data_IF_431291673706
#
_entry.id   IF_431291673706
#
_cell.length_a   1.000
_cell.length_b   1.000
_cell.length_c   1.000
_cell.angle_alpha   90.00
_cell.angle_beta   90.00
_cell.angle_gamma   90.00
#
_symmetry.space_group_name_H-M   'P 1'
#
loop_
_entity.id
_entity.type
_entity.pdbx_description
1 polymer ?
#
# COMPACT_ATOMS: atom_id res chain seq x y z
N UNK A 1 -33.34 42.08 28.72
CA UNK A 1 -32.85 40.50 29.82
C UNK A 1 -32.21 39.71 29.01
N UNK A 2 -31.26 39.54 27.60
CA UNK A 2 -30.62 39.30 26.61
C UNK A 2 -29.90 38.22 27.04
N UNK A 3 -29.48 36.98 26.84
CA UNK A 3 -29.14 35.64 27.17
C UNK A 3 -27.99 35.86 26.28
N UNK A 4 -27.09 35.96 26.45
CA UNK A 4 -25.69 35.19 25.25
C UNK A 4 -25.75 34.23 25.90
N UNK A 5 -25.85 33.29 25.01
CA UNK A 5 -25.56 32.07 24.36
C UNK A 5 -24.54 31.94 23.84
N UNK A 6 -23.37 31.76 24.94
CA UNK A 6 -21.80 31.91 24.58
C UNK A 6 -22.01 30.36 23.79
N UNK A 7 -21.63 30.20 22.55
CA UNK A 7 -21.09 29.11 21.57
C UNK A 7 -20.17 28.48 21.58
N UNK A 8 -19.82 27.30 22.99
CA UNK A 8 -18.70 26.83 23.26
C UNK A 8 -18.42 26.44 21.55
N UNK A 9 -17.40 26.89 21.65
CA UNK A 9 -16.61 26.00 20.44
C UNK A 9 -16.12 24.40 20.59
N UNK A 10 -17.07 24.04 19.63
CA UNK A 10 -16.45 22.17 19.21
C UNK A 10 -15.00 21.92 19.49
N UNK A 11 -14.55 21.10 20.09
CA UNK A 11 -13.21 20.89 20.38
C UNK A 11 -12.40 20.51 18.74
N UNK A 12 -11.82 21.55 18.59
CA UNK A 12 -10.98 20.90 17.42
C UNK A 12 -9.78 19.60 17.63
N UNK A 13 -10.70 18.25 17.08
CA UNK A 13 -9.96 17.19 17.42
C UNK A 13 -8.57 17.73 16.94
N UNK A 14 -7.38 17.61 17.91
CA UNK A 14 -5.98 17.76 18.17
C UNK A 14 -5.10 17.38 17.17
N UNK A 15 -5.11 17.35 15.71
CA UNK A 15 -4.08 16.98 14.90
C UNK A 15 -3.20 15.91 15.79
N UNK A 16 -3.25 14.79 14.84
CA UNK A 16 -1.68 14.07 15.23
C UNK A 16 -1.06 13.80 14.16
N UNK A 17 -0.05 15.21 14.51
CA UNK A 17 1.06 15.12 14.01
C UNK A 17 1.82 13.53 13.53
N UNK A 18 2.08 12.70 14.55
CA UNK A 18 3.05 11.79 14.16
C UNK A 18 2.28 11.22 13.23
N UNK A 19 0.69 10.98 12.53
CA UNK A 19 0.29 10.28 11.61
C UNK A 19 0.31 11.13 10.42
N UNK A 20 0.32 12.42 10.71
CA UNK A 20 0.85 13.30 9.35
C UNK A 20 2.33 13.04 9.37
N UNK A 21 3.34 12.61 9.73
CA UNK A 21 4.79 12.79 9.22
C UNK A 21 4.51 11.05 8.45
N UNK A 22 4.27 10.23 9.77
CA UNK A 22 3.76 8.85 8.54
C UNK A 22 3.26 8.45 7.21
N UNK A 23 2.80 9.81 7.23
CA UNK A 23 1.94 9.82 5.43
C UNK A 23 3.12 10.50 4.89
N UNK A 24 3.74 11.69 4.77
CA UNK A 24 4.63 11.86 4.35
C UNK A 24 5.95 11.28 4.09
N UNK A 25 6.26 10.70 5.31
CA UNK A 25 7.32 9.63 5.09
C UNK A 25 6.74 8.42 4.07
N UNK A 26 5.97 7.87 4.16
CA UNK A 26 5.53 6.82 3.38
C UNK A 26 5.51 7.26 1.95
N UNK A 27 4.77 8.63 1.62
CA UNK A 27 4.75 9.10 0.25
C UNK A 27 6.03 9.24 -0.20
N UNK A 28 7.53 9.46 0.53
CA UNK A 28 8.77 9.37 -0.14
C UNK A 28 9.11 8.03 0.14
N UNK A 29 8.91 6.67 0.30
CA UNK A 29 9.06 5.60 0.56
C UNK A 29 8.51 5.30 -0.42
N UNK A 30 7.50 5.74 -0.69
CA UNK A 30 6.31 4.89 -2.21
C UNK A 30 7.40 5.71 -3.20
N UNK A 31 7.59 6.90 -3.34
CA UNK A 31 8.52 7.41 -4.23
C UNK A 31 9.94 6.67 -4.47
N UNK A 32 10.55 6.17 -3.71
CA UNK A 32 12.06 5.45 -3.77
C UNK A 32 11.44 4.30 -4.50
N UNK A 33 10.43 3.47 -4.31
CA UNK A 33 10.03 2.17 -4.95
C UNK A 33 10.05 2.36 -6.06
N UNK A 34 8.79 3.24 -6.99
CA UNK A 34 8.79 4.33 -8.22
C UNK A 34 10.39 4.35 -8.16
N UNK A 35 11.29 4.72 -7.93
CA UNK A 35 12.66 5.50 -8.49
C UNK A 35 13.11 3.84 -9.00
N UNK A 36 13.64 3.31 -8.23
CA UNK A 36 13.86 1.91 -7.71
C UNK A 36 13.47 0.45 -8.94
N UNK A 37 12.76 0.45 -9.10
CA UNK A 37 12.07 -0.08 -10.23
C UNK A 37 11.65 0.04 -11.44
N UNK A 38 10.95 1.09 -11.56
CA UNK A 38 11.41 2.21 -12.90
C UNK A 38 12.02 2.70 -13.41
N UNK A 39 13.10 3.13 -12.51
CA UNK A 39 13.81 3.76 -12.99
C UNK A 39 15.02 3.05 -13.25
N UNK A 40 15.02 1.62 -13.47
CA UNK A 40 15.79 0.62 -13.59
C UNK A 40 17.14 0.47 -12.67
N UNK A 41 16.83 1.35 -11.39
CA UNK A 41 18.02 0.93 -10.83
C UNK A 41 18.36 -0.41 -9.94
N UNK A 42 17.36 -1.26 -9.96
CA UNK A 42 17.43 -2.39 -9.64
C UNK A 42 18.26 -3.26 -10.63
N UNK A 43 17.66 -3.26 -11.90
CA UNK A 43 18.54 -3.84 -12.89
C UNK A 43 20.05 -3.63 -13.15
N UNK A 44 20.07 -2.34 -12.73
CA UNK A 44 21.35 -1.69 -12.97
C UNK A 44 22.34 -1.72 -11.99
N UNK A 45 21.93 -2.65 -10.92
CA UNK A 45 22.91 -3.32 -9.64
C UNK A 45 23.00 -4.62 -9.59
N UNK A 46 22.81 -5.28 -10.27
CA UNK A 46 23.16 -6.65 -10.48
C UNK A 46 24.33 -7.00 -11.09
N UNK A 47 25.69 -6.37 -10.93
CA UNK A 47 26.88 -6.69 -11.55
C UNK A 47 27.61 -6.31 -10.22
N UNK A 48 27.14 -5.86 -9.17
CA UNK A 48 28.02 -5.87 -8.30
C UNK A 48 27.32 -5.72 -6.96
N UNK A 49 27.63 -6.57 -6.10
CA UNK A 49 26.88 -7.38 -5.18
C UNK A 49 27.03 -6.47 -3.74
N UNK A 50 27.75 -5.33 -3.49
CA UNK A 50 27.52 -3.79 -2.19
C UNK A 50 26.41 -3.07 -3.35
N UNK A 51 26.25 -2.77 -4.29
CA UNK A 51 25.29 -2.42 -5.22
C UNK A 51 24.10 -2.63 -5.17
N UNK A 52 23.61 -4.11 -5.54
CA UNK A 52 22.56 -5.37 -5.25
C UNK A 52 22.03 -5.35 -3.78
N UNK A 53 23.22 -5.50 -2.64
CA UNK A 53 22.51 -5.69 -1.34
C UNK A 53 21.92 -4.30 -0.99
N UNK A 54 22.89 -3.32 -1.44
CA UNK A 54 22.34 -1.64 -0.98
C UNK A 54 20.72 -1.60 -0.79
N UNK A 55 20.59 -1.81 -2.60
CA UNK A 55 19.55 -1.54 -3.21
C UNK A 55 17.83 -2.71 -2.97
N UNK A 56 18.29 -3.64 -2.47
CA UNK A 56 17.97 -4.71 -1.77
C UNK A 56 17.21 -4.49 -1.06
N UNK A 57 18.18 -3.89 0.26
CA UNK A 57 17.73 -3.43 1.65
C UNK A 57 16.87 -2.04 1.45
N UNK A 58 17.43 -1.36 0.62
CA UNK A 58 16.72 -0.17 0.44
C UNK A 58 15.01 -0.06 -0.09
N UNK A 59 14.92 -0.95 -0.62
CA UNK A 59 13.30 -1.57 -1.41
C UNK A 59 12.74 -2.56 -0.25
N UNK A 60 13.65 -3.08 0.71
CA UNK A 60 12.90 -4.13 1.62
C UNK A 60 11.98 -2.59 2.80
N UNK A 61 13.20 -1.82 3.00
CA UNK A 61 12.63 -0.67 3.70
C UNK A 61 11.63 0.23 3.06
N UNK A 62 11.41 0.43 2.02
CA UNK A 62 10.83 1.05 1.33
C UNK A 62 9.24 0.22 1.39
N UNK A 63 9.39 -1.04 1.13
CA UNK A 63 8.19 -2.11 0.83
C UNK A 63 6.80 -1.84 1.36
N UNK A 64 6.80 -1.07 2.88
CA UNK A 64 5.70 -1.14 3.93
C UNK A 64 4.90 0.36 3.68
N UNK A 65 5.78 0.98 2.61
CA UNK A 65 5.01 2.56 2.23
C UNK A 65 3.52 2.23 1.67
N UNK A 66 3.07 1.67 0.75
CA UNK A 66 1.63 1.65 0.67
C UNK A 66 0.54 0.99 2.03
N UNK A 67 1.40 0.36 2.41
CA UNK A 67 0.65 -0.89 3.42
C UNK A 67 0.66 0.29 4.32
N UNK A 68 1.47 1.17 4.98
CA UNK A 68 1.02 2.43 5.87
C UNK A 68 0.06 3.29 5.58
N UNK A 69 -0.61 3.62 4.05
CA UNK A 69 -1.54 4.09 4.03
C UNK A 69 -3.29 3.57 4.61
N UNK A 70 -3.21 2.32 4.54
CA UNK A 70 -4.58 1.34 4.70
C UNK A 70 -4.40 0.93 6.03
N UNK A 71 -3.34 1.00 7.04
CA UNK A 71 -3.20 0.80 8.01
C UNK A 71 -3.53 2.06 8.94
N UNK A 72 -2.96 3.51 8.72
CA UNK A 72 -3.43 4.77 9.03
C UNK A 72 -4.62 4.77 8.61
N UNK A 73 -5.70 4.10 7.81
CA UNK A 73 -6.78 4.34 7.15
C UNK A 73 -7.71 3.91 7.66
N UNK A 74 -7.41 2.44 8.29
CA UNK A 74 -7.67 1.91 9.78
C UNK A 74 -7.68 2.58 10.79
N UNK A 75 -6.38 2.93 11.42
CA UNK A 75 -6.67 3.52 12.42
C UNK A 75 -7.07 4.96 12.90
N UNK A 76 -7.32 5.81 12.05
CA UNK A 76 -8.06 7.20 11.97
C UNK A 76 -9.61 7.07 11.76
N UNK A 77 -10.15 5.89 10.83
CA UNK A 77 -11.42 5.52 10.46
C UNK A 77 -11.92 5.17 11.59
N UNK A 78 -11.37 3.87 12.07
CA UNK A 78 -12.30 3.57 13.75
C UNK A 78 -12.93 4.50 14.58
N UNK A 79 -13.75 4.29 15.15
CA UNK A 79 -14.26 4.86 16.23
C UNK A 79 -15.17 3.53 16.95
N UNK A 80 -15.58 4.08 17.84
CA UNK A 80 -16.51 3.17 18.67
C UNK A 80 -17.88 3.65 18.63
N UNK A 81 -18.41 4.70 17.82
CA UNK A 81 -19.84 5.01 18.11
C UNK A 81 -19.58 4.94 16.16
N UNK A 82 -21.06 4.25 15.85
CA UNK A 82 -21.10 3.65 14.61
C UNK A 82 -21.24 5.14 13.84
N UNK A 83 -20.41 4.78 12.66
CA UNK A 83 -20.39 6.49 11.48
C UNK A 83 -20.50 6.33 10.73
N UNK A 84 -21.79 7.12 10.03
CA UNK A 84 -21.99 6.43 8.30
C UNK A 84 -21.19 6.72 7.43
N UNK A 85 -20.94 5.87 6.46
CA UNK A 85 -20.15 6.26 4.80
C UNK A 85 -20.34 7.61 4.80
N UNK A 86 -19.52 8.30 4.43
CA UNK A 86 -19.07 9.75 3.81
C UNK A 86 -18.79 9.71 2.49
N UNK A 87 -20.13 9.82 1.39
CA UNK A 87 -19.76 9.79 0.00
C UNK A 87 -19.34 10.75 -0.89
N UNK A 88 -19.00 11.76 0.21
CA UNK A 88 -18.58 13.07 -0.60
C UNK A 88 -17.05 12.85 -0.14
N UNK A 89 -16.90 11.98 0.99
CA UNK A 89 -15.21 12.07 0.78
C UNK A 89 -14.44 11.03 -0.43
N UNK A 90 -15.49 10.04 -0.46
CA UNK A 90 -14.88 9.48 -2.18
C UNK A 90 -15.41 9.99 -3.40
N UNK A 91 -15.81 11.26 -2.84
CA UNK A 91 -16.25 12.13 -4.61
C UNK A 91 -14.88 13.17 -4.57
N UNK A 92 -14.90 13.28 -3.07
CA UNK A 92 -13.66 14.76 -2.97
C UNK A 92 -12.42 13.97 -3.52
N UNK A 93 -12.23 12.48 -3.24
CA UNK A 93 -10.72 11.78 -4.08
C UNK A 93 -10.86 11.33 -5.07
N UNK A 94 -12.12 10.99 -5.41
CA UNK A 94 -12.19 11.27 -7.39
C UNK A 94 -11.61 12.02 -7.97
N UNK A 95 -12.14 13.09 -7.51
CA UNK A 95 -12.36 14.62 -8.51
C UNK A 95 -10.79 15.44 -7.99
N UNK A 96 -10.00 15.00 -6.99
CA UNK A 96 -8.88 15.31 -6.94
C UNK A 96 -7.73 14.10 -7.76
N UNK A 97 -8.27 12.79 -8.19
CA UNK A 97 -7.46 12.13 -8.58
C UNK A 97 -7.53 12.27 -10.49
N UNK A 98 -8.54 12.49 -10.59
CA UNK A 98 -9.27 12.98 -12.35
C UNK A 98 -8.74 14.33 -12.37
N UNK A 99 -8.16 15.14 -11.26
CA UNK A 99 -7.96 16.55 -11.36
C UNK A 99 -6.54 16.39 -12.26
N UNK A 100 -5.75 15.42 -11.22
CA UNK A 100 -4.42 15.51 -11.47
C UNK A 100 -3.83 14.64 -12.83
N UNK A 101 -5.30 13.78 -13.04
CA UNK A 101 -4.84 12.94 -13.84
C UNK A 101 -4.52 13.67 -15.25
N UNK A 102 -6.20 14.32 -15.15
CA UNK A 102 -6.20 15.25 -16.60
C UNK A 102 -5.09 16.30 -16.97
N UNK A 103 -4.53 16.60 -15.46
CA UNK A 103 -3.19 18.23 -16.06
C UNK A 103 -2.19 17.15 -16.62
N UNK A 104 -1.84 15.85 -16.14
CA UNK A 104 -0.61 15.33 -16.08
C UNK A 104 -0.47 15.08 -18.01
N UNK A 105 -1.96 14.22 -18.32
CA UNK A 105 -2.16 13.62 -19.17
C UNK A 105 -2.20 15.07 -20.48
N UNK A 106 -2.67 16.20 -20.26
CA UNK A 106 -2.95 17.68 -21.00
C UNK A 106 -1.07 17.89 -21.08
N UNK A 107 -0.30 17.96 -20.34
CA UNK A 107 1.37 18.23 -20.42
C UNK A 107 1.68 17.29 -20.60
N UNK A 108 1.42 16.19 -21.04
CA UNK A 108 2.87 15.19 -21.93
C UNK A 108 1.65 15.32 -23.49
N UNK A 109 0.06 15.62 -23.46
CA UNK A 109 -0.09 16.10 -24.98
C UNK A 109 0.82 17.12 -25.12
N UNK A 110 0.72 17.95 -24.47
CA UNK A 110 1.44 19.49 -24.68
C UNK A 110 3.09 19.05 -25.19
N UNK A 111 3.72 18.42 -24.49
CA UNK A 111 5.30 18.37 -24.39
C UNK A 111 5.43 17.17 -25.32
N UNK A 112 4.35 16.79 -26.13
CA UNK A 112 4.83 16.04 -27.52
C UNK A 112 5.32 14.57 -27.01
N UNK A 113 5.18 13.88 -25.75
CA UNK A 113 5.93 12.75 -24.97
C UNK A 113 4.93 11.65 -25.28
N UNK A 114 5.08 11.14 -26.26
CA UNK A 114 4.42 10.20 -26.89
C UNK A 114 3.06 10.02 -27.76
N UNK A 115 2.13 9.16 -27.92
CA UNK A 115 1.11 9.20 -28.63
C UNK A 115 0.01 9.61 -28.01
N UNK A 116 -0.56 10.61 -27.28
CA UNK A 116 -1.75 10.95 -26.07
C UNK A 116 -2.25 10.99 -27.18
N UNK A 117 -3.42 10.28 -26.76
CA UNK A 117 -5.07 10.49 -27.96
C UNK A 117 -5.93 10.84 -26.60
N UNK A 118 -7.35 10.70 -27.95
CA UNK A 118 -8.61 10.75 -26.82
C UNK A 118 -8.82 9.46 -25.69
N UNK A 119 -8.37 8.60 -26.04
CA UNK A 119 -8.83 7.69 -24.87
C UNK A 119 -7.37 7.82 -24.32
N UNK A 120 -6.47 8.45 -23.95
CA UNK A 120 -5.74 8.79 -22.67
C UNK A 120 -6.84 9.36 -21.80
N UNK A 121 -7.65 10.54 -22.48
CA UNK A 121 -8.51 11.75 -21.49
C UNK A 121 -9.26 11.16 -21.00
N UNK A 122 -10.12 9.69 -21.76
CA UNK A 122 -11.10 8.83 -21.11
C UNK A 122 -10.40 8.64 -20.59
N UNK A 123 -9.71 7.85 -20.44
CA UNK A 123 -8.81 6.85 -19.11
C UNK A 123 -8.73 7.71 -17.90
N UNK A 124 -7.85 9.29 -18.56
CA UNK A 124 -7.97 9.84 -16.99
C UNK A 124 -9.65 10.35 -16.50
N UNK A 125 -10.31 10.79 -16.65
CA UNK A 125 -11.72 10.91 -16.34
C UNK A 125 -12.44 9.79 -15.49
N UNK A 126 -11.76 8.44 -16.11
CA UNK A 126 -12.02 7.24 -15.49
C UNK A 126 -11.14 6.26 -14.62
N UNK A 127 -10.37 7.05 -13.99
CA UNK A 127 -9.10 6.19 -13.67
C UNK A 127 -9.40 5.22 -12.71
N UNK A 128 -10.97 4.98 -12.11
CA UNK A 128 -10.97 3.60 -11.56
C UNK A 128 -11.48 2.43 -12.40
N UNK A 129 -11.89 2.56 -13.41
CA UNK A 129 -12.58 1.69 -14.48
C UNK A 129 -10.98 1.11 -15.33
N UNK A 130 -10.37 2.31 -15.70
CA UNK A 130 -8.97 2.12 -16.42
C UNK A 130 -8.01 1.41 -16.02
N UNK A 131 -8.09 1.67 -14.61
CA UNK A 131 -6.85 1.18 -13.33
C UNK A 131 -5.84 1.72 -13.57
N UNK A 132 -5.61 3.09 -13.53
CA UNK A 132 -4.49 3.76 -14.12
C UNK A 132 -3.67 4.18 -12.70
N UNK A 133 -4.17 4.02 -11.83
CA UNK A 133 -3.77 4.25 -10.63
C UNK A 133 -4.16 2.88 -9.61
N UNK A 134 -3.52 1.72 -10.12
CA UNK A 134 -4.23 0.82 -8.49
C UNK A 134 -4.96 0.88 -7.47
N UNK A 135 -3.83 1.90 -6.96
CA UNK A 135 -3.75 1.66 -5.26
C UNK A 135 -5.09 2.51 -5.32
N UNK A 136 -5.50 3.32 -5.79
CA UNK A 136 -7.06 4.36 -6.00
C UNK A 136 -8.16 3.02 -6.26
N UNK A 137 -8.24 2.70 -7.06
CA UNK A 137 -8.98 1.77 -7.53
C UNK A 137 -8.86 0.44 -6.44
N UNK A 138 -8.10 0.19 -5.80
CA UNK A 138 -8.09 -0.57 -4.46
C UNK A 138 -9.09 -0.15 -3.58
N UNK A 139 -8.41 1.43 -3.27
CA UNK A 139 -8.93 1.86 -1.88
C UNK A 139 -10.48 2.38 -2.09
N UNK A 140 -10.90 2.61 -3.40
CA UNK A 140 -12.39 2.55 -3.49
C UNK A 140 -13.36 1.80 -3.45
N UNK A 141 -12.63 0.43 -4.19
CA UNK A 141 -13.14 -0.67 -4.03
C UNK A 141 -13.51 -1.81 -1.88
N UNK A 142 -11.95 -0.73 -0.91
CA UNK A 142 -12.41 -1.06 0.15
C UNK A 142 -12.99 -0.28 1.07
N UNK A 143 -13.42 1.09 0.12
CA UNK A 143 -14.10 2.37 1.02
C UNK A 143 -15.61 1.73 1.41
N UNK A 144 -16.25 1.15 0.41
CA UNK A 144 -17.85 0.59 0.52
C UNK A 144 -17.83 -0.47 1.84
N UNK A 145 -16.64 -1.07 2.00
CA UNK A 145 -16.64 -1.97 3.36
C UNK A 145 -16.01 -1.37 4.86
N UNK A 146 -15.97 -0.09 4.81
CA UNK A 146 -15.23 0.27 5.90
C UNK A 146 -16.06 0.67 7.13
N UNK A 147 -17.61 0.42 6.79
CA UNK A 147 -18.65 0.86 8.15
C UNK A 147 -18.89 -0.73 8.22
N UNK A 148 -18.91 -1.54 7.62
CA UNK A 148 -18.75 -3.09 8.06
C UNK A 148 -17.22 -3.99 8.53
N UNK A 149 -16.36 -3.02 8.11
CA UNK A 149 -14.88 -3.12 8.92
C UNK A 149 -14.95 -3.01 10.57
N UNK A 150 -15.33 -1.81 10.94
CA UNK A 150 -15.37 -1.21 11.88
C UNK A 150 -16.72 -1.65 12.33
N UNK A 151 -17.83 -2.31 11.99
CA UNK A 151 -18.58 -2.76 13.10
C UNK A 151 -18.31 -4.42 13.64
N UNK A 152 -17.35 -4.44 12.42
CA UNK A 152 -16.66 -6.11 12.82
C UNK A 152 -15.59 -5.83 14.27
N UNK A 153 -14.82 -4.64 14.13
CA UNK A 153 -13.71 -4.87 15.05
C UNK A 153 -14.57 -3.92 16.26
N UNK A 154 -15.47 -3.57 15.98
CA UNK A 154 -16.19 -2.66 17.59
C UNK A 154 -16.82 -3.57 18.02
N UNK A 155 -17.12 -5.54 18.13
CA UNK A 155 -18.13 -6.45 18.21
C UNK A 155 -17.16 -7.53 18.72
N UNK A 156 -15.79 -7.35 18.44
CA UNK A 156 -15.11 -8.17 19.15
C UNK A 156 -14.09 -7.67 20.50
N UNK A 157 -14.36 -8.27 21.30
CA UNK A 157 -13.74 -8.18 22.23
C UNK A 157 -11.90 -8.68 22.02
N UNK A 158 -11.04 -8.08 23.11
CA UNK A 158 -9.36 -8.27 22.75
C UNK A 158 -9.21 -9.36 22.66
N UNK A 159 -9.41 -10.30 23.20
CA UNK A 159 -8.90 -11.64 22.44
C UNK A 159 -9.53 -12.28 21.15
N UNK A 160 -10.29 -11.92 21.15
CA UNK A 160 -11.14 -12.30 19.64
C UNK A 160 -10.39 -11.49 18.44
N UNK A 161 -10.30 -9.99 19.08
CA UNK A 161 -9.51 -9.00 17.81
C UNK A 161 -8.05 -9.75 17.62
N UNK A 162 -7.38 -9.76 18.92
CA UNK A 162 -6.13 -10.61 18.13
C UNK A 162 -5.78 -11.86 18.22
N UNK A 163 -6.77 -12.63 17.90
CA UNK A 163 -7.00 -13.88 17.19
C UNK A 163 -7.46 -13.87 16.25
N UNK A 164 -8.28 -13.09 15.62
CA UNK A 164 -8.69 -12.18 14.14
C UNK A 164 -7.23 -11.96 13.30
N UNK A 165 -6.71 -11.09 14.34
CA UNK A 165 -5.53 -10.56 13.42
C UNK A 165 -4.23 -11.48 13.49
N UNK A 166 -4.42 -12.31 14.56
CA UNK A 166 -3.21 -13.52 14.32
C UNK A 166 -3.60 -14.34 13.02
N UNK A 167 -5.07 -15.15 12.77
CA UNK A 167 -5.79 -15.59 11.58
C UNK A 167 -5.40 -14.96 10.05
N UNK A 168 -5.82 -13.39 10.22
CA UNK A 168 -5.20 -12.95 9.24
C UNK A 168 -4.18 -12.89 8.80
N UNK A 169 -3.20 -12.86 9.36
CA UNK A 169 -1.71 -12.91 9.22
C UNK A 169 -1.52 -14.33 8.51
N UNK A 170 -1.86 -15.82 9.21
CA UNK A 170 -1.59 -16.72 8.89
C UNK A 170 -2.21 -17.58 7.51
N UNK A 171 -3.26 -16.65 7.52
CA UNK A 171 -4.13 -16.86 6.13
C UNK A 171 -3.76 -15.88 4.60
N UNK A 172 -3.14 -14.32 5.36
CA UNK A 172 -3.13 -13.89 3.99
C UNK A 172 -1.81 -13.22 3.61
N UNK A 173 -0.83 -13.81 4.94
CA UNK A 173 0.27 -13.36 4.60
C UNK A 173 1.33 -14.69 4.30
N UNK A 174 0.78 -15.38 5.20
CA UNK A 174 2.43 -16.46 5.54
C UNK A 174 1.62 -17.84 4.28
N UNK A 175 -0.07 -18.07 4.35
CA UNK A 175 -0.22 -18.75 3.29
C UNK A 175 -0.07 -18.66 1.80
N UNK A 176 -0.42 -17.12 1.60
CA UNK A 176 -0.21 -16.49 0.16
C UNK A 176 1.03 -16.19 0.02
N UNK A 177 2.47 -16.09 0.93
CA UNK A 177 3.88 -16.29 0.77
C UNK A 177 4.19 -17.87 0.15
N UNK A 178 3.50 -18.93 1.07
CA UNK A 178 4.05 -19.99 0.21
C UNK A 178 3.32 -20.56 -0.93
N UNK A 179 2.11 -19.96 -0.96
CA UNK A 179 1.30 -20.75 -2.59
C UNK A 179 2.17 -19.77 -3.25
N UNK A 180 2.62 -18.47 -3.45
CA UNK A 180 3.65 -17.51 -4.58
C UNK A 180 4.80 -18.60 -4.82
N UNK A 181 5.39 -19.63 -4.12
CA UNK A 181 6.02 -20.57 -4.44
C UNK A 181 5.58 -21.26 -5.73
N UNK A 182 4.24 -21.54 -5.99
CA UNK A 182 4.02 -22.58 -7.04
C UNK A 182 3.33 -21.54 -7.77
N UNK A 183 3.46 -20.14 -7.86
CA UNK A 183 3.36 -19.00 -8.59
C UNK A 183 1.64 -18.82 -8.74
N UNK A 184 0.95 -19.32 -7.36
CA UNK A 184 -0.36 -19.23 -7.43
C UNK A 184 -0.69 -18.42 -6.29
N UNK A 185 -1.82 -17.33 -7.11
CA UNK A 185 -2.40 -16.37 -5.73
C UNK A 185 -3.90 -17.16 -6.11
N UNK A 186 -4.19 -17.60 -5.11
CA UNK A 186 -5.21 -18.55 -4.57
C UNK A 186 -6.72 -17.40 -4.11
N UNK A 187 -5.59 -16.09 -3.59
CA UNK A 187 -6.86 -15.51 -2.75
C UNK A 187 -6.50 -13.75 -3.57
N UNK A 188 -6.79 -14.29 -4.58
CA UNK A 188 -6.68 -13.13 -5.46
C UNK A 188 -5.81 -11.30 -5.06
N UNK A 189 -4.48 -11.35 -4.28
CA UNK A 189 -4.09 -10.56 -3.23
C UNK A 189 -3.22 -9.86 -4.76
N UNK A 190 -2.66 -10.34 -5.64
CA UNK A 190 -2.41 -9.59 -6.70
C UNK A 190 -1.13 -8.57 -6.30
N UNK A 191 -0.27 -9.49 -5.06
CA UNK A 191 1.18 -9.08 -5.03
C UNK A 191 0.93 -8.15 -3.73
N UNK A 192 -0.69 -7.54 -3.40
CA UNK A 192 -0.88 -7.26 -1.97
C UNK A 192 -1.27 -6.04 -2.64
N UNK A 193 -2.09 -5.69 -4.28
CA UNK A 193 -2.13 -4.48 -4.98
C UNK A 193 -4.07 -5.06 -4.82
N UNK A 194 -4.86 -5.42 -3.64
CA UNK A 194 -6.37 -6.00 -4.44
C UNK A 194 -6.82 -4.96 -3.09
N UNK A 195 -8.13 -4.68 -3.12
CA UNK A 195 -9.23 -3.96 -1.69
C UNK A 195 -9.14 -5.16 -0.78
N UNK A 196 -9.53 -6.32 -0.67
CA UNK A 196 -8.79 -7.52 -0.13
C UNK A 196 -7.72 -7.45 1.10
N UNK A 197 -6.70 -7.39 0.45
CA UNK A 197 -5.67 -6.87 1.33
C UNK A 197 -5.56 -5.94 1.82
N UNK A 198 -6.36 -4.66 1.30
CA UNK A 198 -6.14 -3.35 1.89
C UNK A 198 -7.32 -2.66 2.88
N UNK A 199 -7.89 -4.16 2.92
CA UNK A 199 -9.58 -4.37 4.07
C UNK A 199 -9.00 -4.92 5.47
N UNK A 200 -7.76 -5.57 4.93
CA UNK A 200 -7.02 -6.54 5.66
C UNK A 200 -5.94 -6.18 6.67
N UNK A 201 -5.59 -4.93 6.21
CA UNK A 201 -5.12 -3.77 6.68
C UNK A 201 -5.33 -3.20 7.53
N UNK A 202 -6.52 -2.23 6.50
CA UNK A 202 -7.84 -1.36 7.59
C UNK A 202 -7.72 -2.11 9.10
N UNK A 203 -8.18 -3.72 8.96
CA UNK A 203 -8.74 -4.36 10.13
C UNK A 203 -7.72 -3.85 11.07
N UNK A 204 -5.91 -4.38 10.93
CA UNK A 204 -5.07 -4.40 11.69
C UNK A 204 -5.00 -2.86 11.99
N UNK A 205 -4.78 -1.75 11.54
CA UNK A 205 -4.67 -0.05 11.63
C UNK A 205 -6.13 -0.02 12.69
N UNK A 206 -7.66 0.21 13.04
CA UNK A 206 -8.57 -0.22 13.20
C UNK A 206 -8.35 -1.13 14.89
N UNK A 207 -7.79 -2.67 14.72
CA UNK A 207 -7.28 -2.83 15.93
C UNK A 207 -6.09 -2.35 17.02
N UNK A 208 -5.03 -2.17 15.92
CA UNK A 208 -3.81 -0.61 16.58
C UNK A 208 -4.69 0.03 17.36
N UNK A 209 -5.14 0.92 17.28
CA UNK A 209 -6.38 1.79 17.74
C UNK A 209 -7.13 1.38 18.98
N UNK A 210 -8.02 0.66 18.49
CA UNK A 210 -8.95 -0.17 19.79
C UNK A 210 -8.02 -0.95 21.18
N UNK A 211 -6.71 -1.45 20.43
CA UNK A 211 -5.87 -2.27 21.67
C UNK A 211 -4.89 -1.51 22.14
N UNK A 212 -5.01 0.34 21.84
CA UNK A 212 -3.86 1.34 22.20
C UNK A 212 -2.58 0.73 21.69
N UNK A 213 -2.35 -0.05 20.96
CA UNK A 213 -0.76 -0.57 20.43
C UNK A 213 0.41 0.80 20.12
N UNK A 214 -0.02 1.91 20.13
CA UNK A 214 0.94 2.75 19.92
C UNK A 214 1.66 3.42 21.35
N UNK A 215 0.27 3.35 22.25
CA UNK A 215 0.28 4.02 23.44
C UNK A 215 1.55 3.18 24.76
N UNK A 216 1.45 1.63 24.13
CA UNK A 216 1.90 0.40 24.70
C UNK A 216 3.79 0.21 24.47
N UNK A 217 4.24 0.74 23.45
CA UNK A 217 4.71 0.63 22.28
C UNK A 217 5.76 1.82 22.58
N UNK A 218 7.28 1.23 22.92
CA UNK A 218 8.29 2.70 22.51
C UNK A 218 8.68 2.79 21.66
N UNK A 219 8.97 4.36 21.08
CA UNK A 219 9.33 4.46 19.58
C UNK A 219 10.69 3.89 19.40
N UNK A 220 11.56 3.63 20.27
CA UNK A 220 12.64 2.52 20.07
C UNK A 220 12.60 1.32 19.73
N UNK A 221 11.52 0.61 20.60
CA UNK A 221 11.46 -0.99 20.23
C UNK A 221 10.36 -1.22 18.73
N UNK A 222 9.65 -0.37 18.62
CA UNK A 222 8.99 -0.21 16.82
C UNK A 222 9.81 -0.01 15.83
N UNK A 223 10.91 0.93 16.03
CA UNK A 223 12.31 1.06 15.32
C UNK A 223 13.04 0.13 15.05
N UNK A 224 12.91 -0.86 16.18
CA UNK A 224 13.98 -1.81 16.03
C UNK A 224 13.23 -2.84 15.32
N UNK A 225 11.92 -2.73 15.51
CA UNK A 225 11.23 -4.05 15.38
C UNK A 225 11.15 -3.86 13.05
N UNK A 226 10.78 -2.61 13.00
CA UNK A 226 10.71 -2.69 11.48
C UNK A 226 12.04 -2.25 10.71
N UNK A 227 12.70 -1.92 11.35
CA UNK A 227 14.68 -2.23 10.77
C UNK A 227 14.83 -3.86 10.76
N UNK A 228 14.67 -4.40 11.76
CA UNK A 228 15.54 -6.20 11.78
C UNK A 228 14.25 -6.74 10.56
N UNK A 229 12.91 -6.27 10.41
CA UNK A 229 11.73 -6.93 9.59
C UNK A 229 12.71 -6.44 8.02
N UNK A 230 12.94 -5.36 7.72
CA UNK A 230 13.50 -4.86 6.84
C UNK A 230 14.79 -5.88 6.59
N UNK A 231 16.03 -5.73 7.42
CA UNK A 231 17.38 -6.37 6.82
C UNK A 231 16.69 -8.31 6.44
N UNK A 232 15.98 -8.53 7.62
CA UNK A 232 15.42 -9.78 7.35
C UNK A 232 15.09 -10.03 5.70
N UNK A 233 13.83 -9.19 5.51
CA UNK A 233 13.26 -9.45 4.21
C UNK A 233 14.35 -9.31 3.01
N UNK A 234 15.47 -8.40 3.50
CA UNK A 234 16.73 -8.04 2.01
C UNK A 234 17.51 -9.47 2.18
N UNK A 235 17.71 -9.71 3.56
CA UNK A 235 18.44 -10.67 3.54
C UNK A 235 17.85 -12.04 2.65
N UNK A 236 16.61 -12.84 3.17
CA UNK A 236 15.98 -13.66 2.48
C UNK A 236 15.67 -13.47 1.36
N UNK A 237 15.70 -12.06 0.69
CA UNK A 237 15.48 -11.81 -1.32
C UNK A 237 17.00 -12.00 -1.55
N UNK A 238 17.91 -11.89 -1.17
CA UNK A 238 19.63 -11.88 -1.18
C UNK A 238 19.72 -13.33 -1.07
N UNK A 239 19.48 -13.81 -0.46
CA UNK A 239 20.19 -15.42 -0.37
C UNK A 239 19.04 -16.36 -1.28
N UNK A 240 18.05 -16.39 -1.37
CA UNK A 240 16.87 -17.04 -1.92
C UNK A 240 17.49 -16.82 -3.36
N UNK A 241 17.87 -15.74 -4.07
CA UNK A 241 18.49 -15.13 -5.50
C UNK A 241 19.79 -16.59 -5.49
N UNK A 242 20.54 -16.01 -5.03
CA UNK A 242 21.88 -16.46 -4.86
C UNK A 242 21.57 -18.25 -4.68
N UNK A 243 20.67 -18.94 -3.75
CA UNK A 243 20.67 -20.25 -3.88
C UNK A 243 20.06 -21.07 -4.85
N UNK A 244 18.99 -20.08 -5.49
CA UNK A 244 18.42 -20.26 -6.93
C UNK A 244 19.59 -19.81 -8.49
N UNK A 245 20.65 -19.23 -8.11
CA UNK A 245 21.11 -18.81 -9.20
C UNK A 245 22.48 -20.33 -9.29
N UNK A 246 22.26 -21.21 -8.20
CA UNK A 246 23.40 -22.09 -7.78
C UNK A 246 23.12 -23.27 -8.22
N UNK A 247 21.46 -23.36 -8.41
CA UNK A 247 21.03 -24.80 -9.28
C UNK A 247 21.20 -24.90 -10.17
N UNK A 248 21.90 -25.53 -10.85
CA UNK A 248 22.32 -25.65 -12.09
C UNK A 248 20.85 -26.68 -13.01
N UNK A 249 20.32 -25.62 -13.68
CA UNK A 249 19.46 -26.29 -14.90
C UNK A 249 18.03 -25.27 -14.26
N UNK A 250 17.62 -24.19 -13.63
CA UNK A 250 17.01 -24.07 -12.97
C UNK A 250 16.52 -23.03 -13.94
N UNK A 251 15.13 -23.16 -15.12
CA UNK A 251 14.45 -22.72 -15.73
C UNK A 251 13.80 -21.89 -14.60
N UNK A 252 13.91 -21.48 -14.29
CA UNK A 252 12.81 -20.71 -12.99
C UNK A 252 13.59 -18.96 -13.03
N UNK A 253 14.70 -19.54 -13.18
CA UNK A 253 15.70 -17.62 -13.77
C UNK A 253 15.68 -17.15 -14.97
N UNK A 254 15.23 -17.99 -15.98
CA UNK A 254 15.44 -17.89 -17.18
C UNK A 254 13.98 -17.32 -17.72
N UNK A 255 12.69 -17.81 -16.80
CA UNK A 255 11.38 -17.50 -16.65
C UNK A 255 10.80 -15.95 -16.30
N UNK A 256 11.48 -16.11 -15.11
CA UNK A 256 11.50 -14.57 -14.51
C UNK A 256 12.27 -13.62 -15.06
N UNK A 257 12.97 -13.31 -15.42
CA UNK A 257 13.40 -12.18 -16.49
C UNK A 257 12.97 -12.00 -17.81
N UNK A 258 12.23 -13.15 -18.53
CA UNK A 258 11.59 -13.46 -19.52
C UNK A 258 10.36 -12.85 -19.68
N UNK A 259 9.74 -13.13 -18.94
CA UNK A 259 8.13 -12.38 -17.85
C UNK A 259 8.38 -10.94 -18.36
N UNK A 260 9.18 -10.35 -17.60
CA UNK A 260 9.40 -8.91 -17.42
C UNK A 260 9.94 -8.28 -18.51
N UNK A 261 10.89 -8.91 -19.17
CA UNK A 261 10.76 -8.58 -20.64
C UNK A 261 9.95 -8.26 -21.46
N UNK A 262 8.92 -9.22 -21.19
CA UNK A 262 8.25 -9.57 -22.58
C UNK A 262 6.56 -8.38 -22.26
N UNK A 263 6.59 -8.20 -20.65
CA UNK A 263 5.43 -7.59 -20.55
C UNK A 263 5.87 -5.92 -20.69
N UNK A 264 7.29 -5.84 -20.83
CA UNK A 264 7.72 -4.37 -20.89
C UNK A 264 7.19 -3.86 -22.42
N UNK A 265 7.71 -5.11 -23.68
CA UNK A 265 7.52 -5.54 -24.81
C UNK A 265 5.64 -5.37 -25.13
N UNK A 266 4.98 -5.57 -24.61
CA UNK A 266 3.31 -5.54 -25.28
C UNK A 266 2.84 -4.11 -24.38
N UNK A 267 3.46 -3.24 -23.32
CA UNK A 267 3.11 -1.96 -22.78
C UNK A 267 3.64 -0.80 -24.16
N UNK A 268 4.92 -1.54 -24.91
CA UNK A 268 5.04 -0.73 -25.44
C UNK A 268 4.79 -0.95 -27.21
N UNK A 269 3.76 -1.73 -27.45
CA UNK A 269 3.50 -1.79 -28.37
C UNK A 269 1.74 -1.85 -28.72
N UNK A 270 0.95 -1.62 -27.26
CA UNK A 270 -0.17 -0.99 -27.44
C UNK A 270 -0.18 0.46 -26.86
#
# INVERSE_FOLDING_TARGET
>A
METNTELNPTPHSERNHGIELLRIFAMLLAAVLHILKKGGVITASEGNLAAYSTVWLLEAAAYCAVNCYALISGYVGYSDRPKPLRLARCIELWLQVVFYSVIITTVYCIAGVGSVGVSDFADAFLPVTSKQYWYFTAYIGMFFFIPLLNALVRRLNRRALVSLCIMLIAVFSLYDTFASFWKKDPLALVGGHSPLWLGVLYIFGAAMKKLRVPESMSSKKALLIYASAAVFTALFKITGDRLLSFVPGSLFVRVHCRETGRAHDRLDRA
#
